data_IF_282473424643
#
_entry.id   IF_282473424643
#
_cell.length_a   1.000
_cell.length_b   1.000
_cell.length_c   1.000
_cell.angle_alpha   90.00
_cell.angle_beta   90.00
_cell.angle_gamma   90.00
#
_symmetry.space_group_name_H-M   'P 1'
#
loop_
_entity.id
_entity.type
_entity.pdbx_description
1 polymer ?
#
# COMPACT_ATOMS: atom_id res chain seq x y z
N UNK A 1 -8.70 -28.95 -34.64
CA UNK A 1 -9.95 -28.86 -34.26
C UNK A 1 -10.00 -27.15 -33.71
N UNK A 2 -10.31 -26.00 -34.50
CA UNK A 2 -10.23 -25.16 -34.25
C UNK A 2 -11.59 -23.89 -34.65
N UNK A 3 -12.30 -24.79 -35.41
CA UNK A 3 -13.88 -23.92 -35.23
C UNK A 3 -14.71 -25.24 -35.28
N UNK A 4 -15.87 -24.88 -34.22
CA UNK A 4 -17.22 -25.48 -34.17
C UNK A 4 -17.57 -26.63 -33.46
N UNK A 5 -17.89 -26.53 -32.35
CA UNK A 5 -19.54 -26.74 -31.30
C UNK A 5 -19.42 -26.11 -30.57
N UNK A 6 -20.33 -24.58 -30.15
CA UNK A 6 -20.37 -24.31 -29.65
C UNK A 6 -22.17 -24.48 -29.00
N UNK A 7 -21.97 -25.54 -28.24
CA UNK A 7 -23.29 -25.90 -27.61
C UNK A 7 -24.07 -24.51 -27.14
N UNK A 8 -24.42 -23.66 -27.67
CA UNK A 8 -25.22 -22.33 -26.53
C UNK A 8 -26.10 -23.43 -25.80
N UNK A 9 -25.30 -22.88 -24.20
CA UNK A 9 -26.45 -23.27 -22.87
C UNK A 9 -27.29 -22.28 -23.42
N UNK A 10 -28.65 -22.67 -22.83
CA UNK A 10 -29.70 -22.02 -22.63
C UNK A 10 -29.65 -20.73 -22.14
N UNK A 11 -29.68 -19.47 -22.54
CA UNK A 11 -29.33 -18.10 -21.43
C UNK A 11 -30.58 -17.44 -21.88
N UNK A 12 -31.05 -17.16 -20.65
CA UNK A 12 -32.61 -16.50 -20.74
C UNK A 12 -32.74 -15.50 -21.51
N UNK A 13 -33.10 -15.15 -22.85
CA UNK A 13 -33.34 -13.88 -23.61
C UNK A 13 -33.10 -12.72 -23.02
N UNK A 14 -32.35 -11.69 -23.73
CA UNK A 14 -32.40 -10.70 -23.47
C UNK A 14 -34.00 -9.41 -22.85
N UNK A 15 -33.74 -8.97 -21.71
CA UNK A 15 -34.75 -8.81 -21.51
C UNK A 15 -36.21 -9.73 -21.03
N UNK A 16 -35.75 -11.55 -20.42
CA UNK A 16 -36.29 -11.71 -19.51
C UNK A 16 -35.99 -11.34 -17.96
N UNK A 17 -37.38 -10.92 -17.05
CA UNK A 17 -37.10 -10.64 -16.17
C UNK A 17 -37.26 -12.12 -15.08
N UNK A 18 -35.86 -12.03 -14.63
CA UNK A 18 -35.73 -13.24 -14.00
C UNK A 18 -36.42 -13.00 -12.22
N UNK A 19 -37.19 -13.77 -11.91
CA UNK A 19 -37.69 -13.09 -10.82
C UNK A 19 -36.75 -13.45 -9.17
N UNK A 20 -37.03 -11.98 -8.57
CA UNK A 20 -35.89 -12.24 -7.43
C UNK A 20 -34.62 -11.46 -7.77
N UNK A 21 -34.49 -10.88 -8.86
CA UNK A 21 -33.31 -10.48 -9.36
C UNK A 21 -33.43 -8.79 -8.88
N UNK A 22 -33.28 -8.24 -7.72
CA UNK A 22 -33.32 -6.89 -7.34
C UNK A 22 -32.25 -5.63 -7.29
N UNK A 23 -32.44 -4.58 -7.86
CA UNK A 23 -31.72 -3.61 -7.76
C UNK A 23 -30.77 -3.59 -6.97
N UNK A 24 -30.81 -4.02 -5.78
CA UNK A 24 -29.71 -4.58 -4.94
C UNK A 24 -29.20 -5.23 -4.70
N UNK A 25 -29.49 -6.66 -5.66
CA UNK A 25 -28.46 -7.92 -6.12
C UNK A 25 -27.56 -7.44 -7.32
N UNK A 26 -27.98 -6.72 -8.42
CA UNK A 26 -27.64 -5.73 -9.10
C UNK A 26 -26.46 -4.67 -8.44
N UNK A 27 -26.61 -4.45 -7.56
CA UNK A 27 -25.60 -3.08 -6.75
C UNK A 27 -24.49 -3.85 -6.09
N UNK A 28 -25.12 -4.93 -5.57
CA UNK A 28 -23.83 -6.15 -4.75
C UNK A 28 -23.13 -6.72 -5.88
N UNK A 29 -23.16 -7.05 -7.38
CA UNK A 29 -22.36 -8.00 -8.20
C UNK A 29 -21.79 -6.82 -8.64
N UNK A 30 -22.45 -5.23 -9.11
CA UNK A 30 -21.56 -4.30 -9.05
C UNK A 30 -20.80 -4.02 -8.56
N UNK A 31 -20.78 -3.90 -7.19
CA UNK A 31 -19.80 -3.32 -5.96
C UNK A 31 -18.62 -4.84 -5.99
N UNK A 32 -18.72 -5.98 -5.80
CA UNK A 32 -17.99 -7.01 -6.17
C UNK A 32 -17.08 -6.71 -7.40
N UNK A 33 -17.19 -6.39 -8.17
CA UNK A 33 -17.08 -5.94 -9.14
C UNK A 33 -16.10 -5.26 -9.92
N UNK A 34 -16.39 -4.29 -8.96
CA UNK A 34 -15.98 -2.81 -8.96
C UNK A 34 -14.08 -3.15 -8.59
N UNK A 35 -13.89 -4.10 -7.91
CA UNK A 35 -12.78 -4.38 -7.40
C UNK A 35 -11.76 -4.81 -8.20
N UNK A 36 -12.14 -4.91 -9.76
CA UNK A 36 -11.50 -5.23 -11.14
C UNK A 36 -10.66 -3.71 -11.27
N UNK A 37 -11.55 -2.42 -10.73
CA UNK A 37 -10.69 -1.84 -11.23
C UNK A 37 -9.79 -0.94 -10.53
N UNK A 38 -9.39 -1.58 -9.13
CA UNK A 38 -8.55 -1.16 -8.68
C UNK A 38 -7.06 -1.21 -9.11
N UNK A 39 -6.13 -0.96 -8.77
CA UNK A 39 -4.95 -0.50 -9.48
C UNK A 39 -4.49 0.75 -10.48
N UNK A 40 -5.65 1.68 -10.72
CA UNK A 40 -5.13 2.83 -11.16
C UNK A 40 -4.85 3.53 -9.92
N UNK A 41 -4.90 3.77 -8.52
CA UNK A 41 -4.03 4.31 -7.58
C UNK A 41 -2.64 4.14 -7.52
N UNK A 42 -1.93 2.95 -8.34
CA UNK A 42 -0.77 2.53 -8.25
C UNK A 42 0.02 3.94 -9.56
N UNK A 43 -0.62 4.39 -10.24
CA UNK A 43 -0.34 5.16 -10.87
C UNK A 43 -0.43 6.55 -10.62
N UNK A 44 -1.08 6.95 -10.15
CA UNK A 44 -1.76 8.62 -8.89
C UNK A 44 -0.30 8.38 -8.17
N UNK A 45 -0.18 7.52 -7.28
CA UNK A 45 0.77 7.53 -6.25
C UNK A 45 2.37 7.61 -6.62
N UNK A 46 2.45 7.42 -7.90
CA UNK A 46 3.81 7.20 -8.72
C UNK A 46 4.03 8.57 -9.87
N UNK A 47 3.24 9.08 -9.94
CA UNK A 47 3.29 10.52 -10.70
C UNK A 47 4.66 11.02 -10.53
N UNK A 48 5.29 11.31 -9.67
CA UNK A 48 6.82 12.16 -9.41
C UNK A 48 8.13 11.16 -10.05
N UNK A 49 7.50 9.72 -10.23
CA UNK A 49 8.34 8.92 -10.94
C UNK A 49 8.98 9.06 -12.53
N UNK A 50 7.26 9.90 -13.09
CA UNK A 50 7.37 10.32 -14.63
C UNK A 50 8.34 11.02 -15.07
N UNK A 51 9.15 10.84 -16.17
CA UNK A 51 9.71 12.09 -16.98
C UNK A 51 8.94 13.33 -17.03
N UNK A 52 9.56 14.70 -17.22
CA UNK A 52 8.70 15.84 -17.42
C UNK A 52 8.38 15.81 -18.71
N UNK A 53 7.31 16.35 -19.06
CA UNK A 53 6.18 16.74 -17.91
C UNK A 53 5.51 15.59 -17.44
N UNK A 54 5.69 15.61 -16.43
CA UNK A 54 5.20 14.40 -15.47
C UNK A 54 3.78 13.99 -15.25
N UNK A 55 2.94 15.38 -15.24
CA UNK A 55 1.50 14.99 -15.37
C UNK A 55 1.18 14.65 -16.54
N UNK A 56 1.19 15.13 -17.59
CA UNK A 56 0.81 14.97 -18.66
C UNK A 56 0.95 13.32 -19.13
N UNK A 57 1.97 12.76 -19.09
CA UNK A 57 2.91 11.51 -19.39
C UNK A 57 1.65 10.43 -18.31
N UNK A 58 1.40 10.71 -17.04
CA UNK A 58 1.13 10.04 -16.19
C UNK A 58 -0.73 10.13 -16.58
N UNK A 59 -1.26 11.05 -16.75
CA UNK A 59 -2.45 10.86 -17.64
C UNK A 59 -2.82 10.49 -18.74
N UNK A 60 -1.50 10.09 -19.69
CA UNK A 60 -1.64 9.53 -20.72
C UNK A 60 -1.35 7.81 -20.66
N UNK A 61 -0.47 7.71 -19.41
CA UNK A 61 -0.51 6.34 -19.42
C UNK A 61 -1.61 5.51 -18.54
N UNK A 62 -2.11 6.61 -17.77
CA UNK A 62 -3.48 6.09 -17.06
C UNK A 62 -5.12 5.93 -18.37
N UNK A 63 -4.71 6.58 -19.00
CA UNK A 63 -5.78 6.51 -20.01
C UNK A 63 -5.32 4.82 -20.82
N UNK A 64 -3.87 4.85 -21.14
CA UNK A 64 -4.23 3.51 -22.18
C UNK A 64 -4.32 2.18 -21.26
N UNK A 65 -3.38 2.52 -20.13
CA UNK A 65 -3.85 1.31 -18.98
C UNK A 65 -5.18 1.05 -18.92
N UNK A 66 -6.54 2.18 -18.83
CA UNK A 66 -7.55 1.93 -18.56
C UNK A 66 -8.58 1.48 -19.99
N UNK A 67 -7.89 1.64 -21.01
CA UNK A 67 -8.39 1.36 -21.96
C UNK A 67 -8.54 0.05 -22.37
N UNK A 68 -7.05 -0.51 -22.13
CA UNK A 68 -6.68 -1.64 -21.72
C UNK A 68 -7.13 -3.13 -20.78
N UNK A 69 -7.52 -2.63 -19.79
CA UNK A 69 -8.06 -3.16 -18.61
C UNK A 69 -10.05 -3.31 -19.55
N UNK A 70 -10.58 -2.28 -19.60
CA UNK A 70 -11.59 -1.93 -20.34
C UNK A 70 -12.15 -3.03 -21.10
N UNK A 71 -10.82 -3.33 -21.95
CA UNK A 71 -11.04 -4.38 -23.33
C UNK A 71 -11.04 -5.44 -22.85
N UNK A 72 -10.14 -5.87 -22.05
CA UNK A 72 -9.39 -7.04 -21.43
C UNK A 72 -11.14 -7.57 -20.56
N UNK A 73 -11.60 -6.74 -19.71
CA UNK A 73 -12.48 -7.20 -19.00
C UNK A 73 -13.86 -7.43 -19.44
N UNK A 74 -14.12 -6.85 -20.78
CA UNK A 74 -15.29 -7.14 -21.36
C UNK A 74 -15.13 -8.32 -22.17
N UNK A 75 -13.80 -8.15 -22.84
CA UNK A 75 -13.44 -9.57 -23.70
C UNK A 75 -13.70 -10.83 -22.69
N UNK A 76 -13.49 -10.60 -21.57
CA UNK A 76 -13.41 -11.98 -20.59
C UNK A 76 -14.72 -12.24 -20.38
N UNK A 77 -15.36 -10.97 -19.76
CA UNK A 77 -16.93 -10.98 -19.35
C UNK A 77 -18.18 -11.69 -20.36
N UNK A 78 -17.29 -11.25 -21.85
CA UNK A 78 -18.03 -11.41 -22.84
C UNK A 78 -18.04 -13.20 -23.50
N UNK A 79 -16.70 -13.50 -23.62
CA UNK A 79 -16.37 -15.39 -23.43
C UNK A 79 -16.86 -16.11 -22.14
N UNK A 80 -17.04 -15.66 -21.15
CA UNK A 80 -17.73 -16.22 -19.96
C UNK A 80 -19.01 -16.05 -20.10
N UNK A 81 -19.60 -15.19 -20.62
CA UNK A 81 -21.10 -15.25 -20.83
C UNK A 81 -21.33 -16.47 -21.97
N UNK A 82 -20.76 -16.16 -23.29
CA UNK A 82 -21.13 -16.94 -24.56
C UNK A 82 -20.74 -18.85 -24.26
N UNK A 83 -19.55 -19.18 -23.45
CA UNK A 83 -19.37 -20.43 -23.08
C UNK A 83 -19.99 -20.77 -22.01
N UNK A 84 -21.10 -20.32 -20.83
CA UNK A 84 -21.58 -20.36 -19.56
C UNK A 84 -20.96 -21.16 -18.64
N UNK A 85 -19.57 -20.49 -18.59
CA UNK A 85 -19.04 -20.43 -17.71
C UNK A 85 -19.57 -20.62 -16.68
N UNK A 86 -19.31 -21.61 -14.97
CA UNK A 86 -20.34 -21.46 -14.07
C UNK A 86 -18.90 -21.23 -12.95
N UNK A 87 -19.15 -20.10 -11.85
CA UNK A 87 -17.92 -20.31 -11.25
C UNK A 87 -17.82 -22.13 -10.37
N UNK A 88 -16.52 -22.12 -10.18
CA UNK A 88 -16.09 -23.25 -9.21
C UNK A 88 -15.26 -23.03 -8.08
N UNK A 89 -15.54 -23.90 -7.45
CA UNK A 89 -14.32 -23.77 -5.73
C UNK A 89 -13.22 -23.75 -5.98
N UNK A 90 -12.58 -24.67 -7.40
CA UNK A 90 -11.27 -25.30 -7.01
C UNK A 90 -10.89 -24.36 -8.64
N UNK A 91 -11.33 -23.71 -9.67
CA UNK A 91 -10.55 -23.33 -11.02
C UNK A 91 -11.11 -22.31 -11.42
N UNK A 92 -10.22 -21.47 -11.59
CA UNK A 92 -10.80 -19.63 -11.78
C UNK A 92 -11.40 -19.65 -13.11
N UNK A 93 -11.87 -18.69 -13.22
CA UNK A 93 -13.40 -18.81 -14.65
C UNK A 93 -12.13 -18.49 -15.69
N UNK A 94 -10.46 -17.31 -15.73
CA UNK A 94 -9.86 -17.60 -16.76
C UNK A 94 -9.14 -19.00 -16.75
N UNK A 95 -9.16 -20.31 -15.84
CA UNK A 95 -8.63 -21.11 -16.24
C UNK A 95 -9.49 -21.94 -16.84
N UNK A 96 -10.72 -22.22 -16.43
CA UNK A 96 -12.39 -22.48 -17.25
C UNK A 96 -12.47 -21.95 -18.81
N UNK A 97 -11.98 -20.64 -18.93
CA UNK A 97 -11.90 -20.41 -20.57
C UNK A 97 -11.09 -20.83 -21.04
N UNK A 98 -9.45 -20.84 -20.17
CA UNK A 98 -8.39 -21.18 -21.13
C UNK A 98 -8.35 -22.90 -21.56
N UNK A 99 -9.48 -23.91 -20.67
CA UNK A 99 -9.51 -25.35 -20.82
C UNK A 99 -10.24 -25.28 -22.08
N UNK A 100 -12.00 -24.81 -21.64
CA UNK A 100 -12.48 -24.84 -23.09
C UNK A 100 -12.41 -24.52 -24.39
N UNK A 101 -11.75 -23.69 -24.51
CA UNK A 101 -11.13 -22.47 -25.38
C UNK A 101 -9.58 -23.64 -26.16
N UNK A 102 -8.95 -23.81 -25.49
CA UNK A 102 -7.51 -24.52 -25.51
C UNK A 102 -7.59 -26.16 -25.74
N UNK A 103 -8.40 -26.26 -24.68
CA UNK A 103 -7.94 -27.81 -24.01
C UNK A 103 -7.02 -27.66 -23.18
N UNK A 104 -6.29 -29.38 -22.73
CA UNK A 104 -5.06 -29.31 -21.60
C UNK A 104 -3.71 -28.92 -22.78
N UNK A 105 -3.38 -28.13 -23.51
CA UNK A 105 -2.64 -28.24 -24.31
C UNK A 105 -1.55 -27.20 -23.88
N UNK A 106 0.05 -27.11 -24.57
CA UNK A 106 0.42 -25.98 -24.34
C UNK A 106 -0.11 -25.04 -24.07
N UNK A 107 -0.72 -23.56 -24.58
CA UNK A 107 -1.20 -22.46 -24.88
C UNK A 107 -2.44 -22.51 -23.14
N UNK A 108 -2.44 -23.34 -23.26
CA UNK A 108 -3.54 -23.45 -21.67
C UNK A 108 -2.16 -23.22 -20.51
N UNK A 109 -1.13 -24.07 -20.51
CA UNK A 109 0.33 -23.89 -19.65
C UNK A 109 0.34 -22.18 -20.18
N UNK A 110 0.29 -22.15 -20.84
CA UNK A 110 0.88 -20.87 -21.30
C UNK A 110 0.44 -19.60 -20.70
N UNK A 111 -1.27 -19.69 -20.95
CA UNK A 111 -2.10 -18.79 -20.03
C UNK A 111 -2.16 -18.84 -18.94
N UNK A 112 -2.19 -19.83 -18.18
CA UNK A 112 -1.70 -20.25 -16.58
C UNK A 112 -0.63 -19.34 -15.71
N UNK A 113 0.82 -19.50 -16.60
CA UNK A 113 1.92 -19.47 -16.41
C UNK A 113 1.98 -17.53 -16.56
N UNK A 114 1.73 -17.01 -17.47
CA UNK A 114 1.49 -15.43 -17.50
C UNK A 114 0.67 -14.89 -16.71
N UNK A 115 -0.58 -15.76 -16.38
CA UNK A 115 -1.61 -15.65 -15.13
C UNK A 115 -0.41 -15.46 -13.64
N UNK A 116 -0.03 -16.48 -13.70
CA UNK A 116 0.79 -16.55 -12.09
C UNK A 116 1.72 -15.51 -11.85
N UNK A 117 2.59 -15.04 -12.89
CA UNK A 117 3.30 -14.40 -13.23
C UNK A 117 3.13 -12.76 -13.19
N UNK A 118 2.10 -12.48 -13.50
CA UNK A 118 0.84 -11.28 -13.26
C UNK A 118 0.98 -10.87 -12.14
N UNK A 119 -0.05 -12.12 -11.55
CA UNK A 119 0.14 -12.00 -9.83
C UNK A 119 0.73 -11.61 -8.89
N UNK A 120 2.08 -12.39 -9.50
CA UNK A 120 3.55 -11.91 -8.81
C UNK A 120 3.87 -10.89 -8.92
N UNK A 121 4.22 -10.45 -10.17
CA UNK A 121 4.52 -8.83 -10.31
C UNK A 121 3.41 -7.60 -10.10
N UNK A 122 2.30 -7.99 -9.22
CA UNK A 122 0.94 -7.05 -8.96
C UNK A 122 1.36 -7.04 -7.66
N UNK A 123 1.81 -8.34 -6.61
CA UNK A 123 1.88 -8.11 -5.37
C UNK A 123 3.26 -7.00 -5.31
N UNK A 124 4.43 -7.43 -6.40
CA UNK A 124 5.55 -6.56 -6.36
C UNK A 124 5.36 -5.04 -5.92
N UNK A 125 4.50 -5.12 -6.67
CA UNK A 125 3.79 -3.59 -7.12
C UNK A 125 3.28 -2.90 -5.66
N UNK A 126 2.91 -3.78 -4.77
CA UNK A 126 2.67 -3.28 -3.30
C UNK A 126 4.27 -3.48 -2.65
N UNK A 127 4.54 -4.02 -2.60
CA UNK A 127 6.07 -3.59 -1.86
C UNK A 127 7.05 -3.23 -2.53
N UNK A 128 7.36 -2.55 -3.74
CA UNK A 128 7.71 -1.37 -3.85
C UNK A 128 6.80 -0.13 -3.73
N UNK A 129 5.63 0.15 -3.47
CA UNK A 129 4.76 1.52 -2.86
C UNK A 129 5.04 1.65 -1.53
N UNK A 130 5.14 0.66 -0.74
CA UNK A 130 4.41 0.70 0.69
C UNK A 130 5.79 1.65 1.44
N UNK A 131 7.41 1.15 1.40
CA UNK A 131 8.18 2.11 1.65
C UNK A 131 8.22 3.84 1.32
N UNK A 132 7.78 3.85 0.14
CA UNK A 132 7.28 5.50 -0.05
C UNK A 132 6.42 6.34 0.42
N UNK A 133 5.40 5.04 0.48
CA UNK A 133 4.13 5.72 1.81
C UNK A 133 4.66 5.90 3.30
N UNK A 134 5.22 5.00 3.54
CA UNK A 134 5.75 5.05 5.21
C UNK A 134 6.67 5.80 5.34
N UNK A 135 7.98 6.22 4.37
CA UNK A 135 8.64 7.38 4.09
C UNK A 135 7.91 8.58 4.54
N UNK A 136 6.92 8.93 3.49
CA UNK A 136 5.80 10.09 3.17
C UNK A 136 5.54 10.35 4.98
N UNK A 137 4.85 9.37 5.77
CA UNK A 137 4.43 9.38 6.58
C UNK A 137 5.23 10.03 8.26
N UNK A 138 6.60 9.29 7.61
CA UNK A 138 7.33 9.58 8.78
C UNK A 138 8.13 10.85 8.77
N UNK A 139 7.78 11.48 7.12
CA UNK A 139 8.38 13.18 7.47
C UNK A 139 7.59 14.00 8.44
N UNK A 140 6.23 13.25 8.20
CA UNK A 140 5.09 14.15 8.96
C UNK A 140 5.27 13.67 10.74
N UNK A 141 6.30 12.84 10.94
CA UNK A 141 6.13 12.38 12.51
C UNK A 141 4.81 11.32 12.98
N UNK A 142 4.35 10.77 11.71
CA UNK A 142 3.20 9.91 12.25
C UNK A 142 3.62 8.69 12.17
N UNK A 143 4.92 8.35 11.37
CA UNK A 143 5.56 6.75 11.70
C UNK A 143 6.96 6.65 12.21
N UNK A 144 7.40 6.05 12.89
CA UNK A 144 8.94 5.96 13.14
C UNK A 144 9.83 6.27 12.11
N UNK A 145 10.67 7.30 12.92
CA UNK A 145 12.06 7.75 12.13
C UNK A 145 12.86 6.78 11.35
N UNK A 146 12.62 5.01 11.89
CA UNK A 146 13.46 4.22 11.08
C UNK A 146 13.19 4.74 9.41
N UNK A 147 11.97 5.05 8.64
CA UNK A 147 11.29 4.99 8.00
C UNK A 147 11.27 6.30 6.98
N UNK A 148 11.94 7.19 7.63
CA UNK A 148 12.54 8.38 6.83
C UNK A 148 13.67 8.60 6.00
N UNK A 149 14.44 7.47 5.55
CA UNK A 149 15.32 7.72 5.04
C UNK A 149 15.16 7.14 3.68
N UNK A 150 15.54 8.09 2.89
CA UNK A 150 15.15 7.87 1.32
C UNK A 150 16.24 7.44 0.82
N UNK A 151 16.73 6.34 1.00
CA UNK A 151 17.99 6.03 -0.08
C UNK A 151 19.06 5.45 1.16
N UNK A 152 19.01 5.15 2.48
CA UNK A 152 20.13 3.73 2.76
C UNK A 152 19.11 2.44 2.53
N UNK A 153 20.26 1.62 2.21
CA UNK A 153 19.09 0.67 2.20
C UNK A 153 18.49 0.00 3.58
N UNK A 154 18.86 0.13 5.00
CA UNK A 154 18.35 0.16 5.79
C UNK A 154 17.19 0.59 6.02
N UNK A 155 16.03 1.50 5.48
CA UNK A 155 14.75 2.01 5.93
C UNK A 155 14.16 1.17 4.48
N UNK A 156 14.73 1.05 3.37
CA UNK A 156 13.94 0.32 2.76
C UNK A 156 13.68 -1.09 2.84
N UNK A 157 14.48 -1.96 3.20
CA UNK A 157 14.52 -2.86 3.75
C UNK A 157 13.63 -3.41 5.18
N UNK A 158 13.73 -2.63 5.81
CA UNK A 158 12.50 -2.82 7.28
C UNK A 158 11.20 -2.35 6.94
N UNK A 159 11.06 -1.82 5.77
CA UNK A 159 9.96 -1.18 5.33
C UNK A 159 9.19 -2.99 4.62
N UNK A 160 10.11 -3.45 3.48
CA UNK A 160 9.13 -4.43 2.60
C UNK A 160 9.94 -5.73 4.03
N UNK A 161 10.40 -6.27 4.82
CA UNK A 161 10.27 -7.07 5.80
C UNK A 161 8.97 -6.72 6.72
N UNK A 162 8.82 -5.85 7.15
CA UNK A 162 7.47 -5.41 8.15
C UNK A 162 6.69 -6.03 7.43
N UNK A 163 6.41 -4.98 6.15
CA UNK A 163 4.86 -5.48 4.78
C UNK A 163 5.24 -6.70 4.31
N UNK A 164 6.14 -7.91 4.79
CA UNK A 164 6.11 -9.59 4.44
C UNK A 164 5.55 -9.80 5.99
N UNK A 165 6.16 -9.64 6.73
CA UNK A 165 5.83 -10.24 7.78
C UNK A 165 4.15 -9.85 8.62
N UNK A 166 3.59 -8.44 7.85
CA UNK A 166 2.29 -8.59 8.36
C UNK A 166 1.51 -9.21 6.96
N UNK A 167 1.69 -9.44 5.83
CA UNK A 167 0.74 -10.27 4.62
C UNK A 167 1.08 -11.45 5.04
N UNK A 168 2.38 -12.35 5.81
CA UNK A 168 2.28 -13.79 6.11
C UNK A 168 1.15 -13.47 7.16
N UNK A 169 1.22 -13.08 8.34
CA UNK A 169 -0.03 -12.92 9.17
C UNK A 169 -1.25 -12.90 8.97
N UNK A 170 -1.42 -11.92 7.73
CA UNK A 170 -2.72 -11.75 7.24
C UNK A 170 -3.09 -12.79 6.44
N UNK A 171 -2.28 -14.11 5.64
CA UNK A 171 -2.68 -15.12 5.05
C UNK A 171 -3.03 -15.80 6.06
N UNK A 172 -1.95 -16.46 7.03
CA UNK A 172 -2.55 -17.08 8.01
C UNK A 172 -3.82 -17.24 8.48
N UNK A 173 -4.54 -15.90 9.01
CA UNK A 173 -5.58 -15.71 9.42
C UNK A 173 -6.97 -15.95 8.66
N UNK A 174 -6.16 -15.51 7.39
CA UNK A 174 -7.42 -15.70 6.33
C UNK A 174 -7.65 -17.38 5.59
N UNK A 175 -7.00 -18.21 5.69
CA UNK A 175 -6.33 -19.42 5.10
C UNK A 175 -6.19 -18.86 3.69
N UNK A 176 -5.66 -18.31 3.65
CA UNK A 176 -5.57 -17.64 1.79
C UNK A 176 -6.66 -17.97 1.21
N UNK A 177 -7.71 -17.71 1.57
CA UNK A 177 -9.19 -17.78 1.01
C UNK A 177 -9.48 -16.29 0.37
N UNK A 178 -9.55 -16.32 -1.17
CA UNK A 178 -9.37 -15.05 -1.82
C UNK A 178 -10.82 -14.27 -1.63
N UNK A 179 -11.86 -15.31 -1.26
CA UNK A 179 -13.31 -15.16 -0.82
C UNK A 179 -13.29 -13.97 -0.31
N UNK A 180 -12.66 -14.39 1.02
CA UNK A 180 -12.83 -13.09 2.29
C UNK A 180 -11.92 -11.95 2.29
N UNK A 181 -10.45 -12.46 1.25
CA UNK A 181 -9.89 -11.15 1.25
C UNK A 181 -9.98 -10.06 -0.08
N UNK A 182 -10.57 -10.04 -0.72
CA UNK A 182 -11.31 -9.32 -2.09
C UNK A 182 -12.22 -8.35 -1.34
N UNK A 183 -13.24 -8.67 -0.68
CA UNK A 183 -13.82 -7.50 -0.02
C UNK A 183 -13.22 -6.55 1.30
N UNK A 184 -12.39 -7.13 1.70
CA UNK A 184 -11.39 -6.86 2.78
C UNK A 184 -10.83 -5.55 1.91
N UNK A 185 -10.02 -5.89 1.34
CA UNK A 185 -9.27 -5.13 0.00
C UNK A 185 -9.72 -4.01 -0.47
N UNK A 186 -11.19 -4.66 -1.42
CA UNK A 186 -12.00 -3.71 -2.06
C UNK A 186 -12.35 -2.16 -1.01
N UNK A 187 -12.60 -2.43 0.08
CA UNK A 187 -13.18 -1.70 1.39
C UNK A 187 -11.65 -0.75 1.99
N UNK A 188 -10.63 -1.30 1.51
CA UNK A 188 -9.10 -0.64 2.03
C UNK A 188 -9.01 0.28 1.04
N UNK A 189 -9.51 -0.11 -0.52
CA UNK A 189 -9.21 0.73 -1.50
C UNK A 189 -10.17 1.89 -1.62
N UNK A 190 -11.86 1.59 -1.29
CA UNK A 190 -12.85 3.29 -1.74
C UNK A 190 -12.28 3.77 -0.37
N UNK A 191 -11.99 3.32 0.30
CA UNK A 191 -11.83 4.52 1.48
C UNK A 191 -11.18 5.49 1.35
N UNK A 192 -10.15 5.76 0.95
CA UNK A 192 -9.05 6.43 0.65
C UNK A 192 -9.38 7.19 -0.83
N UNK A 193 -10.23 6.50 -1.93
CA UNK A 193 -10.96 7.03 -2.82
C UNK A 193 -11.85 8.02 -2.36
N UNK A 194 -12.90 7.62 -2.04
CA UNK A 194 -13.78 8.60 -1.24
C UNK A 194 -13.31 9.67 -0.21
N UNK A 195 -12.30 9.30 0.67
CA UNK A 195 -11.83 10.37 1.18
C UNK A 195 -11.01 11.34 0.59
N UNK A 196 -10.34 11.16 -0.82
CA UNK A 196 -9.60 11.68 -2.03
C UNK A 196 -10.94 12.68 -2.71
N UNK A 197 -11.43 11.80 -3.25
CA UNK A 197 -13.14 12.92 -4.26
C UNK A 197 -13.58 13.61 -3.12
N UNK A 198 -14.32 13.21 -1.91
CA UNK A 198 -14.68 14.68 -1.16
C UNK A 198 -13.22 15.84 -0.72
N UNK A 199 -12.11 15.14 -0.46
CA UNK A 199 -11.06 16.30 -0.33
C UNK A 199 -11.16 17.12 -1.54
N UNK A 200 -10.85 16.87 -2.79
CA UNK A 200 -11.00 17.91 -3.76
C UNK A 200 -12.11 18.27 -3.99
N UNK A 201 -13.20 17.77 -3.59
CA UNK A 201 -14.25 18.79 -3.55
C UNK A 201 -14.37 20.12 -2.56
N UNK A 202 -13.48 19.49 -1.24
CA UNK A 202 -13.60 20.93 -0.51
C UNK A 202 -12.68 21.90 -0.87
N UNK A 203 -11.31 21.09 -1.81
CA UNK A 203 -10.28 21.79 -2.17
C UNK A 203 -10.62 22.87 -3.14
N UNK A 204 -11.67 22.39 -4.28
CA UNK A 204 -12.15 23.29 -5.41
C UNK A 204 -13.42 24.63 -4.93
N UNK A 205 -13.87 24.01 -3.85
CA UNK A 205 -14.77 24.97 -2.62
C UNK A 205 -14.34 26.12 -2.56
N UNK A 206 -12.95 25.90 -1.75
CA UNK A 206 -11.88 26.99 -0.98
C UNK A 206 -11.51 27.57 -2.46
N UNK A 207 -10.95 27.08 -3.52
CA UNK A 207 -9.91 27.75 -4.71
C UNK A 207 -10.52 28.23 -5.63
N UNK A 208 -11.92 27.73 -6.18
CA UNK A 208 -12.75 28.34 -7.24
C UNK A 208 -12.02 28.61 -8.32
N UNK A 209 -11.35 27.79 -9.02
CA UNK A 209 -10.09 28.32 -10.09
C UNK A 209 -11.24 28.48 -11.10
N UNK A 210 -10.84 28.59 -12.47
CA UNK A 210 -11.16 28.54 -13.97
C UNK A 210 -11.92 27.16 -14.36
N UNK A 211 -13.14 26.98 -14.32
CA UNK A 211 -14.15 25.84 -14.62
C UNK A 211 -14.45 25.23 -13.00
N UNK A 212 -14.15 25.76 -11.88
CA UNK A 212 -14.15 24.93 -10.90
C UNK A 212 -15.50 24.14 -10.78
N UNK A 213 -16.71 24.63 -11.04
CA UNK A 213 -18.26 23.65 -11.27
C UNK A 213 -17.91 22.23 -11.91
N UNK A 214 -16.98 22.54 -13.06
CA UNK A 214 -17.05 20.84 -13.49
C UNK A 214 -16.44 20.48 -12.98
N UNK A 215 -15.32 20.39 -12.84
CA UNK A 215 -14.18 19.99 -11.52
C UNK A 215 -14.52 19.52 -10.48
N UNK A 216 -15.57 20.15 -9.81
CA UNK A 216 -16.92 20.05 -8.19
C UNK A 216 -17.66 18.90 -9.03
N UNK A 217 -18.09 19.06 -10.01
CA UNK A 217 -19.35 17.95 -10.29
C UNK A 217 -18.85 16.58 -10.83
N UNK A 218 -17.69 16.34 -11.64
CA UNK A 218 -17.20 15.67 -11.84
C UNK A 218 -16.53 14.53 -10.39
N UNK A 219 -15.79 15.30 -9.43
CA UNK A 219 -15.23 14.76 -8.17
C UNK A 219 -16.44 14.30 -7.14
N UNK A 220 -17.36 14.96 -6.98
CA UNK A 220 -18.28 14.95 -6.35
C UNK A 220 -19.60 14.08 -7.04
N UNK A 221 -19.42 13.63 -8.06
CA UNK A 221 -20.51 12.41 -8.78
C UNK A 221 -19.21 11.36 -8.36
N UNK A 222 -17.96 11.40 -8.63
CA UNK A 222 -16.83 9.96 -8.07
C UNK A 222 -16.89 9.65 -6.77
N UNK A 223 -17.01 10.94 -5.73
CA UNK A 223 -17.06 10.80 -4.46
C UNK A 223 -18.94 9.95 -3.79
N UNK A 224 -19.37 10.80 -4.57
CA UNK A 224 -20.85 9.73 -4.30
C UNK A 224 -21.16 8.33 -4.69
N UNK A 225 -20.61 8.00 -5.66
CA UNK A 225 -20.75 6.69 -6.39
C UNK A 225 -19.21 5.74 -5.44
N UNK A 226 -18.16 6.01 -5.07
CA UNK A 226 -17.19 5.22 -4.24
C UNK A 226 -17.94 5.08 -3.06
N UNK A 227 -18.52 5.90 -2.42
CA UNK A 227 -19.22 6.16 -1.38
C UNK A 227 -20.08 4.99 -1.39
N UNK A 228 -21.27 4.96 -2.05
CA UNK A 228 -22.47 4.15 -2.28
C UNK A 228 -21.82 2.88 -2.59
N UNK A 229 -20.50 2.41 -4.01
CA UNK A 229 -20.35 1.37 -3.54
C UNK A 229 -19.54 0.86 -2.19
N UNK A 230 -18.54 1.35 -1.45
CA UNK A 230 -18.67 0.99 -0.13
C UNK A 230 -19.32 0.67 0.79
N UNK A 231 -20.51 1.68 1.05
CA UNK A 231 -21.61 1.73 1.78
C UNK A 231 -22.76 -0.14 1.33
N UNK A 232 -22.48 -0.67 0.28
CA UNK A 232 -23.36 -1.78 0.00
C UNK A 232 -21.97 -2.99 0.35
N UNK A 233 -20.53 -3.03 -0.26
CA UNK A 233 -19.63 -3.64 0.41
C UNK A 233 -19.58 -3.88 2.23
N UNK A 234 -20.06 -2.56 2.64
CA UNK A 234 -20.15 -2.96 3.80
C UNK A 234 -21.39 -3.34 4.42
N UNK A 235 -22.44 -3.30 4.11
CA UNK A 235 -23.34 -3.89 4.24
C UNK A 235 -23.69 -5.32 3.66
N UNK A 236 -23.09 -5.61 2.52
CA UNK A 236 -23.28 -7.26 2.30
C UNK A 236 -22.72 -8.17 2.24
N UNK A 237 -21.38 -7.52 2.76
CA UNK A 237 -20.32 -8.52 3.11
C UNK A 237 -19.51 -8.41 4.77
N UNK A 238 -20.55 -7.54 5.46
CA UNK A 238 -20.29 -7.16 6.99
C UNK A 238 -19.51 -7.99 7.79
N UNK A 239 -19.74 -9.55 7.44
CA UNK A 239 -19.15 -10.92 8.07
C UNK A 239 -17.41 -10.72 7.25
N UNK A 240 -17.11 -10.44 6.16
CA UNK A 240 -15.99 -10.18 6.41
C UNK A 240 -15.14 -9.02 5.97
N UNK A 241 -15.84 -7.71 6.19
CA UNK A 241 -15.52 -6.63 6.32
C UNK A 241 -14.80 -6.04 7.41
N UNK A 242 -15.85 -6.69 8.38
CA UNK A 242 -15.61 -6.20 10.65
C UNK A 242 -14.47 -5.98 10.82
N UNK A 243 -13.19 -6.50 10.27
CA UNK A 243 -12.10 -6.56 11.24
C UNK A 243 -11.30 -4.90 10.85
N UNK A 244 -11.92 -4.64 9.24
CA UNK A 244 -11.30 -3.36 9.07
C UNK A 244 -11.81 -1.80 9.94
N UNK A 245 -13.48 -2.10 10.60
CA UNK A 245 -13.63 -1.13 10.89
C UNK A 245 -12.96 -0.91 12.54
N UNK A 246 -12.08 -2.28 12.99
CA UNK A 246 -11.46 -2.37 14.46
C UNK A 246 -10.00 -1.95 13.88
N UNK A 247 -9.72 -2.69 13.03
CA UNK A 247 -7.88 -2.06 12.61
C UNK A 247 -7.73 -0.79 11.95
N UNK A 248 -8.62 0.06 11.15
CA UNK A 248 -8.06 1.22 10.73
C UNK A 248 -8.32 2.28 12.05
N UNK A 249 -9.18 2.35 12.82
CA UNK A 249 -9.49 3.58 14.13
C UNK A 249 -8.21 2.76 14.81
N UNK A 250 -7.56 1.53 15.30
CA UNK A 250 -6.69 1.92 15.88
C UNK A 250 -5.24 2.00 15.11
N UNK A 251 -4.85 1.86 14.08
CA UNK A 251 -3.81 2.05 13.55
C UNK A 251 -3.61 3.92 13.42
N UNK A 252 -5.07 4.56 13.01
CA UNK A 252 -5.09 6.25 13.51
C UNK A 252 -4.45 6.26 14.69
N UNK A 253 -5.31 6.11 15.67
CA UNK A 253 -5.14 5.93 17.45
C UNK A 253 -3.22 6.05 17.55
N UNK A 254 -2.98 4.65 16.99
CA UNK A 254 -1.70 4.39 16.95
C UNK A 254 -0.32 5.73 16.69
N UNK A 255 -1.03 6.33 15.27
CA UNK A 255 0.00 7.13 14.20
C UNK A 255 -0.14 8.29 15.07
N UNK A 256 -1.03 8.60 15.55
CA UNK A 256 -1.85 9.85 16.55
C UNK A 256 -1.11 9.72 17.93
N UNK A 257 -0.88 8.49 18.50
CA UNK A 257 0.32 8.67 19.70
C UNK A 257 1.55 8.80 19.12
N UNK A 258 1.92 8.10 18.21
CA UNK A 258 3.60 8.42 17.90
C UNK A 258 3.96 9.79 17.56
N UNK A 259 2.96 10.33 16.66
CA UNK A 259 2.97 11.73 16.72
C UNK A 259 2.84 12.83 18.02
N UNK A 260 2.04 12.51 18.50
CA UNK A 260 2.17 13.14 20.26
C UNK A 260 3.43 13.13 21.24
N UNK A 261 4.02 11.54 20.89
CA UNK A 261 5.80 11.35 21.51
C UNK A 261 6.68 12.21 21.22
N UNK A 262 6.32 12.11 19.63
CA UNK A 262 7.36 12.96 18.91
C UNK A 262 7.40 14.36 19.07
N UNK A 263 6.16 15.24 19.86
CA UNK A 263 6.05 16.42 20.01
C UNK A 263 6.70 16.47 21.21
N UNK A 264 5.96 15.46 22.11
CA UNK A 264 6.60 15.52 23.75
C UNK A 264 7.93 15.50 23.70
N UNK A 265 8.97 15.05 23.16
CA UNK A 265 10.31 14.73 23.20
C UNK A 265 10.95 15.81 22.50
N UNK A 266 10.15 16.86 21.74
CA UNK A 266 10.77 17.71 20.91
C UNK A 266 10.81 19.23 21.79
N UNK A 267 9.14 19.27 22.67
CA UNK A 267 8.92 20.30 24.17
C UNK A 267 9.76 19.88 24.55
N UNK A 268 10.65 18.65 25.64
CA UNK A 268 11.58 18.05 25.93
C UNK A 268 13.01 18.59 25.66
N UNK A 269 13.29 18.12 24.59
CA UNK A 269 14.62 18.90 23.86
C UNK A 269 14.73 20.07 23.75
N UNK A 270 13.61 20.95 23.40
CA UNK A 270 13.90 22.13 23.55
C UNK A 270 14.42 23.09 24.93
N UNK A 271 15.74 23.06 24.43
CA UNK A 271 16.78 23.47 25.84
C UNK A 271 16.10 25.37 25.74
N UNK A 272 15.82 25.55 26.84
CA UNK A 272 15.90 26.93 27.12
C UNK A 272 17.10 27.11 28.07
N UNK A 273 18.28 26.54 27.93
CA UNK A 273 19.56 26.50 28.40
C UNK A 273 20.15 27.46 27.23
N UNK A 274 20.66 28.94 27.68
CA UNK A 274 21.13 29.79 27.13
C UNK A 274 22.78 28.98 27.15
N UNK A 275 23.37 28.56 26.09
CA UNK A 275 24.37 27.30 26.24
C UNK A 275 25.78 28.40 26.39
N UNK A 276 25.64 29.42 26.44
CA UNK A 276 26.41 30.75 26.42
C UNK A 276 26.80 31.11 27.98
N UNK A 277 25.95 30.45 28.89
CA UNK A 277 26.39 30.84 30.50
C UNK A 277 26.50 28.97 31.40
N UNK A 278 27.21 28.65 30.15
CA UNK A 278 27.75 27.59 31.07
C UNK A 278 29.32 27.39 31.65
N UNK A 279 29.58 27.67 32.72
CA UNK A 279 30.86 27.44 32.84
C UNK A 279 32.11 26.57 32.08
N UNK A 280 32.28 26.88 31.21
CA UNK A 280 33.52 26.48 30.24
C UNK A 280 34.85 25.57 31.49
N UNK A 281 34.61 24.69 31.32
CA UNK A 281 35.68 23.50 32.09
C UNK A 281 36.55 23.67 31.11
N UNK A 282 37.64 24.45 31.63
CA UNK A 282 39.14 24.56 30.94
C UNK A 282 40.22 23.20 31.30
N UNK A 283 39.79 22.16 31.50
CA UNK A 283 40.44 21.09 31.57
C UNK A 283 39.50 19.41 31.64
N UNK A 284 39.48 18.91 30.09
CA UNK A 284 38.79 17.62 30.04
C UNK A 284 39.96 16.61 30.45
N UNK A 285 39.15 15.85 31.60
CA UNK A 285 39.80 14.58 31.93
C UNK A 285 40.02 13.83 30.85
N UNK A 286 40.18 12.69 30.26
CA UNK A 286 40.34 11.34 29.58
C UNK A 286 40.40 10.19 30.36
N UNK A 287 39.83 9.69 30.17
CA UNK A 287 40.28 8.42 31.31
C UNK A 287 40.29 7.04 29.67
N UNK A 288 41.03 6.65 30.02
CA UNK A 288 40.96 5.40 29.23
C UNK A 288 41.46 4.04 29.61
N UNK A 289 40.67 3.26 29.79
CA UNK A 289 40.62 1.65 30.41
C UNK A 289 41.71 0.86 29.78
N UNK A 290 42.70 0.23 30.51
CA UNK A 290 43.62 -0.73 29.86
C UNK A 290 43.31 -1.65 30.70
N UNK A 291 43.64 -3.05 29.83
CA UNK A 291 43.18 -4.31 30.36
C UNK A 291 44.65 -5.09 30.03
N UNK A 292 45.30 -4.46 28.71
CA UNK A 292 46.71 -5.24 28.97
C UNK A 292 47.79 -4.15 27.92
N UNK A 293 49.22 -4.25 28.23
CA UNK A 293 49.58 -3.15 27.56
C UNK A 293 49.82 -4.05 25.80
N UNK A 294 49.47 -3.31 24.87
CA UNK A 294 49.51 -3.40 23.32
C UNK A 294 49.87 -2.33 22.93
N UNK A 295 50.40 -2.13 21.36
CA UNK A 295 50.28 -0.95 20.58
C UNK A 295 49.00 -0.54 20.36
N UNK A 296 47.85 -0.93 20.49
CA UNK A 296 46.53 -0.20 20.09
C UNK A 296 46.52 0.74 21.48
N UNK A 297 46.56 0.31 22.85
CA UNK A 297 46.34 1.05 24.00
C UNK A 297 47.39 2.33 24.03
N UNK A 298 49.20 2.27 22.74
CA UNK A 298 49.67 3.24 23.47
C UNK A 298 49.03 3.81 22.19
N UNK A 299 48.61 3.51 21.13
CA UNK A 299 47.84 4.70 20.16
C UNK A 299 46.50 5.86 20.70
N UNK A 300 46.02 4.84 21.60
CA UNK A 300 44.85 5.36 22.34
C UNK A 300 44.92 6.28 23.17
N UNK A 301 46.23 6.12 24.00
CA UNK A 301 46.64 7.32 25.23
C UNK A 301 47.29 8.25 24.01
N UNK A 302 47.89 8.29 23.47
CA UNK A 302 48.92 9.20 22.46
C UNK A 302 47.25 10.30 22.09
N UNK A 303 46.47 9.43 21.34
CA UNK A 303 45.13 10.35 21.15
C UNK A 303 44.52 11.00 22.42
N UNK A 304 43.92 10.36 23.00
CA UNK A 304 43.52 10.83 24.83
C UNK A 304 44.37 11.56 25.10
N UNK A 305 45.82 12.12 25.00
CA UNK A 305 46.77 13.01 25.30
C UNK A 305 46.94 14.48 24.47
N UNK A 306 45.87 14.20 23.13
CA UNK A 306 46.36 15.04 22.12
C UNK A 306 44.95 15.82 22.32
N UNK A 307 43.57 15.49 22.58
CA UNK A 307 42.27 15.74 23.28
C UNK A 307 42.34 16.26 24.74
N UNK A 308 42.93 16.09 25.54
CA UNK A 308 42.69 16.38 27.02
C UNK A 308 44.13 17.45 27.19
N UNK A 309 44.76 17.79 26.99
CA UNK A 309 45.97 18.61 27.34
C UNK A 309 46.56 18.20 28.20
N UNK A 310 47.12 16.54 27.58
CA UNK A 310 47.64 16.21 28.84
C UNK A 310 47.46 15.37 30.12
N UNK A 311 45.76 15.96 30.58
CA UNK A 311 45.28 15.70 31.59
C UNK A 311 44.91 13.96 31.11
N UNK A 312 45.31 13.14 30.90
CA UNK A 312 44.79 11.45 30.92
C UNK A 312 45.75 10.60 32.35
N UNK A 313 44.31 9.79 32.62
CA UNK A 313 44.43 8.70 33.55
C UNK A 313 43.85 7.37 32.80
N UNK A 314 45.56 6.73 32.87
CA UNK A 314 45.41 5.25 32.33
C UNK A 314 45.41 4.42 33.82
N UNK A 315 43.85 4.25 33.67
CA UNK A 315 43.69 2.98 34.76
C UNK A 315 42.93 1.42 34.43
N UNK A 316 43.56 0.57 35.73
CA UNK A 316 42.78 -0.46 35.25
C UNK A 316 42.12 -0.70 35.93
N UNK A 317 40.77 -0.87 35.10
CA UNK A 317 39.46 -0.67 35.22
C UNK A 317 38.86 -2.39 35.66
N UNK A 318 39.52 -3.00 37.20
CA UNK A 318 39.28 -4.16 37.72
C UNK A 318 37.55 -4.11 38.03
N UNK A 319 37.00 -3.96 37.07
CA UNK A 319 35.49 -4.44 37.02
C UNK A 319 35.46 -5.86 38.16
N UNK A 320 34.91 -5.79 39.51
CA UNK A 320 34.54 -6.49 39.88
C UNK A 320 33.13 -7.21 39.72
N UNK A 321 33.09 -8.40 39.37
CA UNK A 321 31.92 -9.18 38.93
C UNK A 321 31.71 -9.41 40.15
#
# INVERSE_FOLDING_TARGET
MATGDIQPHMHASVGTAVPGVTLFLLLKAFSSGASSLTGVEAISNAVTNFREPSANNAVKTLIAMGSILAFLLVGIVGLAYVYGIMPQTETTVLSQLAMQIFGDNAAFYFVQATTVMILVLAANTGFTAFPMLAASMSKDKYMPRMFTVRGDRLGYSNSIIILGVLAIILIIVFDGMTEELIPLYAVGVFIPFTLAQFGMVIKWIHERPKNWLSKLSVNLLGGIVTFIVFMILLITKFSQVWPILIFLPFVVIFFLKINKHYRDIAEQLRSDIDVLNVDVVDRNLAIVPITSITTAVDKSIYYAQMLANNDVIGGTCIIWR
#
